data_IF_799681301671
#
_entry.id   IF_799681301671
#
_cell.length_a   1.000
_cell.length_b   1.000
_cell.length_c   1.000
_cell.angle_alpha   90.00
_cell.angle_beta   90.00
_cell.angle_gamma   90.00
#
_symmetry.space_group_name_H-M   'P 1'
#
loop_
_entity.id
_entity.type
_entity.pdbx_description
1 polymer ?
#
# COMPACT_ATOMS: atom_id res chain seq x y z
N UNK A 1 30.40 -12.67 16.36
CA UNK A 1 29.64 -12.98 14.85
C UNK A 1 30.02 -11.69 14.53
N UNK A 2 30.59 -11.56 13.51
CA UNK A 2 31.03 -10.39 12.68
C UNK A 2 29.51 -9.67 12.33
N UNK A 3 29.11 -8.24 12.92
CA UNK A 3 27.98 -7.43 12.01
C UNK A 3 28.36 -6.95 10.89
N UNK A 4 27.49 -7.48 9.94
CA UNK A 4 27.65 -7.33 8.59
C UNK A 4 27.68 -6.53 8.12
N UNK A 5 26.85 -5.25 9.05
CA UNK A 5 25.76 -4.34 8.90
C UNK A 5 24.73 -4.58 7.78
N UNK A 6 24.00 -5.79 7.85
CA UNK A 6 23.01 -6.14 7.47
C UNK A 6 21.16 -5.74 7.99
N UNK A 7 20.78 -5.33 7.38
CA UNK A 7 19.31 -4.16 8.27
C UNK A 7 18.08 -4.56 6.85
N UNK A 8 16.98 -4.80 7.31
CA UNK A 8 15.90 -4.91 6.38
C UNK A 8 15.83 -3.39 5.55
N UNK A 9 15.02 -3.26 4.40
CA UNK A 9 14.79 -2.28 4.01
C UNK A 9 13.38 -1.70 4.31
N UNK A 10 12.95 -2.20 5.05
CA UNK A 10 11.48 -1.70 5.59
C UNK A 10 11.05 -2.42 7.07
N UNK A 11 10.12 -1.85 7.60
CA UNK A 11 9.26 -2.49 8.62
C UNK A 11 7.86 -2.17 8.03
N UNK A 12 6.61 -3.17 7.62
CA UNK A 12 5.58 -3.30 7.52
C UNK A 12 4.44 -3.13 8.64
N UNK A 13 3.69 -2.41 9.05
CA UNK A 13 2.78 -2.30 9.90
C UNK A 13 1.42 -2.20 9.72
N UNK A 14 0.33 -2.56 10.64
CA UNK A 14 -1.08 -1.88 10.62
C UNK A 14 -0.87 -0.44 10.73
N UNK A 15 -1.63 0.46 10.19
CA UNK A 15 -2.19 1.73 10.59
C UNK A 15 -1.77 2.75 11.63
N UNK A 16 -2.90 1.83 12.65
CA UNK A 16 -3.58 2.22 13.86
C UNK A 16 -1.15 1.80 14.61
N UNK A 17 -0.62 1.25 14.41
CA UNK A 17 0.35 1.27 14.52
C UNK A 17 1.86 1.80 14.12
N UNK A 18 1.77 2.43 13.11
CA UNK A 18 2.97 3.17 12.01
C UNK A 18 3.47 4.31 13.25
N UNK A 19 2.70 5.01 13.92
CA UNK A 19 3.28 6.08 15.23
C UNK A 19 4.24 4.86 16.23
N UNK A 20 3.39 3.82 16.58
CA UNK A 20 4.09 3.33 17.66
C UNK A 20 5.54 2.75 16.89
N UNK A 21 5.50 2.49 15.56
CA UNK A 21 6.84 2.15 14.74
C UNK A 21 7.77 2.93 14.62
N UNK A 22 7.26 4.09 14.31
CA UNK A 22 8.62 5.46 14.34
C UNK A 22 9.15 5.22 15.36
N UNK A 23 8.38 5.49 16.35
CA UNK A 23 8.78 6.23 17.58
C UNK A 23 10.04 4.93 18.55
N UNK A 24 9.63 3.88 18.32
CA UNK A 24 10.48 3.09 18.37
C UNK A 24 11.68 2.74 18.00
N UNK A 25 11.55 2.92 16.27
CA UNK A 25 12.72 2.60 15.79
C UNK A 25 13.64 3.89 15.71
N UNK A 26 13.23 4.90 15.68
CA UNK A 26 13.47 6.22 16.16
C UNK A 26 14.92 6.09 17.91
N UNK A 27 14.05 5.48 18.57
CA UNK A 27 14.59 5.45 19.84
C UNK A 27 15.52 4.02 19.59
N UNK A 28 15.82 3.16 19.46
CA UNK A 28 16.48 2.41 18.99
C UNK A 28 17.88 3.18 17.96
N UNK A 29 17.76 4.42 17.73
CA UNK A 29 18.51 4.71 16.71
C UNK A 29 19.06 3.99 15.55
N UNK A 30 17.89 3.86 14.83
CA UNK A 30 17.38 2.50 13.81
C UNK A 30 16.89 3.72 12.51
N UNK A 31 17.54 3.58 11.53
CA UNK A 31 16.93 5.01 10.11
C UNK A 31 16.30 4.00 9.32
N UNK A 32 14.94 2.67 9.62
CA UNK A 32 14.65 2.16 8.68
C UNK A 32 13.40 2.35 8.18
N UNK A 33 12.90 2.78 7.19
CA UNK A 33 11.70 3.04 6.91
C UNK A 33 10.43 2.28 7.18
N UNK A 34 9.42 3.36 7.35
CA UNK A 34 8.03 2.58 8.07
C UNK A 34 7.17 2.52 7.13
N UNK A 35 6.79 1.23 6.50
CA UNK A 35 5.70 0.54 5.40
C UNK A 35 4.32 0.59 6.21
N UNK A 36 3.05 1.00 5.99
CA UNK A 36 2.20 0.36 6.26
C UNK A 36 0.82 -0.16 5.04
N UNK A 37 0.14 -1.17 5.70
CA UNK A 37 -0.91 -1.31 5.26
C UNK A 37 -2.26 -0.72 4.73
N UNK A 38 -2.73 -0.45 3.48
CA UNK A 38 -3.78 0.19 3.77
C UNK A 38 -5.16 0.18 3.23
N UNK A 39 -6.12 0.92 3.04
CA UNK A 39 -7.58 0.43 1.82
C UNK A 39 -7.94 -0.59 2.33
N UNK A 40 -8.43 -1.18 3.61
CA UNK A 40 -9.68 -1.91 4.44
C UNK A 40 -9.04 -3.21 4.16
N UNK A 41 -7.31 -3.55 4.58
CA UNK A 41 -6.30 -4.74 4.26
C UNK A 41 -7.20 -6.00 5.10
N UNK A 42 -7.02 -6.87 4.96
CA UNK A 42 -6.88 -7.89 3.48
C UNK A 42 -7.99 -7.31 2.72
N UNK A 43 -9.04 -7.51 2.96
CA UNK A 43 -10.38 -7.85 1.93
C UNK A 43 -10.73 -6.20 1.25
N UNK A 44 -10.18 -5.24 1.41
CA UNK A 44 -10.41 -4.02 0.47
C UNK A 44 -11.22 -3.49 0.17
N UNK A 45 -12.81 -3.79 1.08
CA UNK A 45 -14.27 -3.67 0.50
C UNK A 45 -14.74 -2.88 1.65
N UNK A 46 -14.05 -1.74 2.30
CA UNK A 46 -14.63 -0.56 2.64
C UNK A 46 -14.74 0.32 1.81
N UNK A 47 -16.02 1.46 2.31
CA UNK A 47 -15.94 2.60 1.63
C UNK A 47 -14.64 3.28 0.68
N UNK A 48 -14.38 3.67 -0.49
CA UNK A 48 -13.38 4.39 -0.73
C UNK A 48 -13.31 5.38 -0.07
N UNK A 49 -14.14 6.50 0.00
CA UNK A 49 -13.61 7.47 1.32
C UNK A 49 -12.86 7.11 2.42
N UNK A 50 -13.15 5.85 3.40
CA UNK A 50 -12.28 5.42 4.41
C UNK A 50 -11.14 5.12 4.14
N UNK A 51 -11.09 4.11 2.90
CA UNK A 51 -9.87 3.72 2.26
C UNK A 51 -8.97 4.71 2.37
N UNK A 52 -9.24 5.53 1.59
CA UNK A 52 -8.78 6.75 1.23
C UNK A 52 -7.95 7.95 2.54
N UNK A 53 -9.08 7.73 3.65
CA UNK A 53 -8.30 8.03 5.27
C UNK A 53 -7.51 7.62 5.53
N UNK A 54 -7.79 5.78 5.60
CA UNK A 54 -6.60 5.60 5.97
C UNK A 54 -5.80 5.22 5.51
N UNK A 55 -5.40 5.97 3.96
CA UNK A 55 -3.86 6.29 3.94
C UNK A 55 -3.30 7.05 4.52
N UNK A 56 -4.55 8.62 4.54
CA UNK A 56 -3.93 10.02 4.72
C UNK A 56 -3.40 9.77 6.72
N UNK A 57 -4.01 8.91 7.23
CA UNK A 57 -3.73 8.89 8.35
C UNK A 57 -2.52 7.83 8.70
N UNK A 58 -2.16 6.74 7.84
CA UNK A 58 -1.07 6.20 7.81
C UNK A 58 0.63 7.28 7.87
N UNK A 59 -0.05 8.11 6.56
CA UNK A 59 1.05 9.25 5.63
C UNK A 59 1.35 10.23 7.52
N UNK A 60 0.31 10.44 7.88
CA UNK A 60 0.53 11.33 9.21
C UNK A 60 0.95 10.89 10.12
N UNK A 61 0.66 9.58 10.51
CA UNK A 61 1.63 8.80 11.53
C UNK A 61 2.56 8.63 11.35
N UNK A 62 3.15 9.04 9.99
CA UNK A 62 4.58 8.73 9.64
C UNK A 62 5.08 7.44 8.42
N UNK A 63 4.31 6.81 8.24
CA UNK A 63 4.75 6.13 7.59
C UNK A 63 4.70 6.61 5.63
N UNK A 64 6.38 5.90 5.34
CA UNK A 64 6.80 6.72 4.25
C UNK A 64 6.42 5.65 3.04
N UNK A 65 5.96 4.38 3.37
CA UNK A 65 5.78 3.68 2.19
C UNK A 65 4.23 3.52 2.58
N UNK A 66 3.11 3.14 1.65
CA UNK A 66 1.49 2.44 1.56
C UNK A 66 1.33 1.30 0.99
N UNK A 67 0.96 0.28 1.22
CA UNK A 67 0.45 -0.61 0.80
C UNK A 67 -1.02 -1.27 0.57
N UNK A 68 -1.25 -0.58 -0.31
CA UNK A 68 -3.04 -0.58 -1.06
C UNK A 68 -3.39 -1.95 -1.04
N UNK A 69 -4.44 -2.40 -1.09
CA UNK A 69 -5.61 -3.50 -2.23
C UNK A 69 -6.35 -3.21 -2.75
N UNK A 70 -6.31 -3.57 -4.03
CA UNK A 70 -6.88 -3.43 -4.60
C UNK A 70 -8.44 -3.47 -4.73
N UNK A 71 -9.49 -3.08 -5.42
CA UNK A 71 -10.81 -3.86 -5.59
C UNK A 71 -11.03 -4.77 -6.89
N UNK A 72 -10.55 -6.09 -5.85
CA UNK A 72 -10.18 -7.32 -6.55
C UNK A 72 -11.72 -7.33 -7.98
N UNK A 73 -13.09 -7.14 -7.19
CA UNK A 73 -14.10 -7.14 -8.18
C UNK A 73 -14.11 -6.45 -9.16
N UNK A 74 -13.23 -4.86 -8.87
CA UNK A 74 -13.19 -4.30 -10.49
C UNK A 74 -12.26 -5.39 -11.51
N UNK A 75 -11.35 -5.60 -11.04
CA UNK A 75 -10.48 -7.03 -12.19
C UNK A 75 -11.37 -8.00 -12.36
N UNK A 76 -12.11 -8.71 -11.75
CA UNK A 76 -13.07 -9.76 -11.87
C UNK A 76 -14.06 -9.68 -13.22
N UNK A 77 -14.53 -8.16 -13.05
CA UNK A 77 -15.65 -7.84 -14.00
C UNK A 77 -15.41 -7.05 -14.52
N UNK A 78 -13.61 -7.01 -15.31
CA UNK A 78 -13.07 -6.18 -16.46
C UNK A 78 -13.50 -4.67 -16.14
N UNK A 79 -13.49 -4.08 -15.31
CA UNK A 79 -13.05 -2.37 -14.93
C UNK A 79 -12.18 -1.52 -14.49
N UNK A 80 -11.43 -1.86 -15.93
CA UNK A 80 -10.21 -1.62 -15.53
C UNK A 80 -9.82 -0.13 -15.71
N UNK A 81 -11.37 0.44 -16.22
CA UNK A 81 -11.54 2.42 -15.85
C UNK A 81 -11.20 2.32 -14.95
N UNK A 82 -12.20 2.06 -13.59
CA UNK A 82 -12.53 2.29 -12.40
C UNK A 82 -11.53 2.19 -11.37
N UNK A 83 -11.02 0.65 -11.85
CA UNK A 83 -9.24 0.18 -11.19
C UNK A 83 -8.48 1.46 -10.98
N UNK A 84 -8.18 1.74 -12.32
CA UNK A 84 -7.21 2.86 -12.95
C UNK A 84 -6.92 4.22 -11.85
N UNK A 85 -8.81 4.52 -11.90
CA UNK A 85 -9.09 6.05 -11.05
C UNK A 85 -9.24 5.71 -9.94
N UNK A 86 -9.62 4.70 -9.32
CA UNK A 86 -9.41 4.13 -7.86
C UNK A 86 -7.83 3.93 -7.44
N UNK A 87 -6.98 3.55 -7.90
CA UNK A 87 -5.54 3.46 -7.45
C UNK A 87 -5.11 4.92 -7.44
N UNK A 88 -5.71 5.90 -8.70
CA UNK A 88 -4.56 7.24 -8.67
C UNK A 88 -5.07 8.14 -7.67
N UNK A 89 -6.79 7.92 -7.46
CA UNK A 89 -6.58 8.69 -6.00
C UNK A 89 -5.95 8.03 -4.77
N UNK A 90 -5.78 6.56 -4.79
CA UNK A 90 -4.77 6.19 -3.78
C UNK A 90 -3.53 7.14 -3.67
N UNK A 91 -2.62 7.41 -4.97
CA UNK A 91 -1.51 7.34 -4.95
C UNK A 91 -1.26 9.10 -4.47
N UNK A 92 -2.51 9.28 -5.30
CA UNK A 92 -3.09 11.28 -4.58
C UNK A 92 -3.15 11.50 -3.15
N UNK A 93 -3.68 10.37 -2.52
CA UNK A 93 -3.83 10.08 -1.02
C UNK A 93 -2.40 9.94 -0.66
N UNK A 94 -1.62 9.37 -0.60
CA UNK A 94 0.08 9.24 -0.77
C UNK A 94 0.76 10.04 -0.36
N UNK A 95 0.35 11.66 -1.29
CA UNK A 95 1.24 12.92 -0.69
C UNK A 95 2.85 12.46 -2.00
N UNK A 96 3.60 12.44 -0.35
CA UNK A 96 5.45 12.22 -0.75
C UNK A 96 5.66 10.26 -0.43
N UNK A 97 4.45 9.90 0.29
CA UNK A 97 4.76 8.32 0.42
C UNK A 97 4.77 7.14 -0.75
N UNK A 98 5.37 6.55 -0.80
CA UNK A 98 5.55 5.09 -1.66
C UNK A 98 4.59 4.53 -1.62
N UNK A 99 4.21 4.57 -2.99
CA UNK A 99 2.89 3.80 -3.25
C UNK A 99 3.31 1.73 -4.02
N UNK A 100 2.94 1.17 -2.90
CA UNK A 100 2.81 -0.33 -3.31
C UNK A 100 1.05 -1.13 -3.32
N UNK A 101 0.90 -2.03 -4.65
CA UNK A 101 -0.27 -2.26 -4.85
C UNK A 101 -0.13 -3.58 -4.90
N UNK A 102 -0.89 -4.15 -3.98
CA UNK A 102 -1.15 -5.59 -3.23
C UNK A 102 -2.45 -6.09 -4.55
N UNK A 103 -1.90 -6.74 -5.30
CA UNK A 103 -3.44 -7.26 -6.47
C UNK A 103 -3.86 -8.39 -6.07
N UNK A 104 -3.45 -9.21 -4.96
CA UNK A 104 -4.14 -10.43 -4.43
C UNK A 104 -4.17 -11.47 -5.43
N UNK A 105 -2.94 -12.05 -6.05
CA UNK A 105 -2.86 -12.35 -7.35
C UNK A 105 -3.54 -13.67 -7.56
N UNK A 106 -3.41 -14.66 -6.38
CA UNK A 106 -4.24 -15.51 -6.19
C UNK A 106 -5.62 -15.66 -6.24
N UNK A 107 -6.42 -14.49 -5.72
CA UNK A 107 -7.86 -14.56 -5.89
C UNK A 107 -8.32 -13.80 -8.00
N UNK A 108 -7.51 -12.85 -8.66
CA UNK A 108 -7.55 -12.91 -9.65
C UNK A 108 -8.03 -13.91 -11.07
N UNK A 109 -8.52 -15.52 -10.64
CA UNK A 109 -8.73 -16.34 -11.19
C UNK A 109 -7.75 -16.14 -12.94
N UNK A 110 -7.20 -15.63 -13.16
CA UNK A 110 -6.48 -16.26 -14.13
C UNK A 110 -4.98 -15.14 -14.45
N UNK A 111 -3.95 -15.46 -14.66
CA UNK A 111 -2.77 -14.82 -14.95
C UNK A 111 -2.65 -13.57 -15.85
N UNK A 112 -3.70 -14.11 -17.21
CA UNK A 112 -4.64 -12.69 -17.89
C UNK A 112 -4.68 -11.52 -17.01
N UNK A 113 -5.56 -11.33 -15.62
CA UNK A 113 -6.16 -10.91 -14.48
C UNK A 113 -4.79 -10.21 -14.12
N UNK A 114 -3.93 -11.50 -13.53
CA UNK A 114 -2.78 -10.94 -12.90
C UNK A 114 -2.00 -9.45 -13.85
N UNK A 115 -1.83 -9.88 -14.81
CA UNK A 115 -1.37 -8.77 -15.82
C UNK A 115 -1.72 -7.74 -16.48
N UNK A 116 -2.72 -7.62 -16.49
CA UNK A 116 -3.51 -6.30 -16.79
C UNK A 116 -4.02 -5.53 -15.59
N UNK A 117 -4.25 -6.13 -14.30
CA UNK A 117 -4.20 -5.02 -13.04
C UNK A 117 -2.57 -4.94 -12.71
N UNK A 118 -1.62 -5.93 -13.18
CA UNK A 118 -0.13 -5.11 -12.58
C UNK A 118 0.01 -4.20 -13.66
N UNK A 119 -0.15 -3.73 -15.24
CA UNK A 119 -0.55 -3.12 -15.85
C UNK A 119 -1.41 -1.75 -15.44
N UNK A 120 -2.26 -1.40 -15.53
CA UNK A 120 -2.93 -0.62 -14.56
C UNK A 120 -2.50 -0.02 -13.78
N UNK A 121 -1.93 -0.96 -12.69
CA UNK A 121 -1.25 -0.31 -11.05
C UNK A 121 0.03 0.41 -11.46
N UNK A 122 0.45 -0.19 -12.41
CA UNK A 122 1.69 0.82 -12.52
C UNK A 122 1.83 1.97 -13.33
N UNK A 123 0.64 1.78 -14.48
CA UNK A 123 0.06 2.94 -14.81
C UNK A 123 -0.41 4.04 -14.04
N UNK A 124 -1.19 4.03 -13.09
CA UNK A 124 -2.17 4.87 -12.06
C UNK A 124 -1.16 5.20 -11.19
N UNK A 125 -0.01 4.61 -10.91
CA UNK A 125 0.95 4.28 -9.59
C UNK A 125 1.98 5.95 -9.91
N UNK A 126 2.09 6.53 -11.17
CA UNK A 126 3.33 7.33 -11.42
C UNK A 126 2.04 8.30 -11.62
N UNK A 127 2.15 9.47 -10.30
CA UNK A 127 2.14 10.49 -10.42
C UNK A 127 3.38 11.81 -10.71
#
# INVERSE_FOLDING_TARGET
MHDKGITTAAVCVYPARVCDAVKALKAAGCDIPVASVATGFPAGQTHLKTRLEEIRLAVEDGATEIDVVINRTLVLTGQWKALYDEIRQFRKACGEAHLKTILATGELGSLTNVYKASMIAMMAGRL
#
